data_IF_653916793016
#
_entry.id   IF_653916793016
#
_cell.length_a   1.000
_cell.length_b   1.000
_cell.length_c   1.000
_cell.angle_alpha   90.00
_cell.angle_beta   90.00
_cell.angle_gamma   90.00
#
_symmetry.space_group_name_H-M   'P 1'
#
loop_
_entity.id
_entity.type
_entity.pdbx_description
1 polymer ?
#
# COMPACT_ATOMS: atom_id res chain seq x y z
N UNK A 1 -22.40 14.16 -31.95
CA UNK A 1 -20.87 13.85 -32.28
C UNK A 1 -20.40 13.50 -30.63
N UNK A 2 -20.04 11.92 -30.88
CA UNK A 2 -19.04 11.52 -29.15
C UNK A 2 -17.94 11.69 -28.81
N UNK A 3 -18.38 11.96 -27.93
CA UNK A 3 -16.71 12.34 -27.33
C UNK A 3 -16.06 10.53 -27.07
N UNK A 4 -15.47 10.65 -27.92
CA UNK A 4 -15.17 9.30 -27.36
C UNK A 4 -13.91 9.14 -25.85
N UNK A 5 -14.46 8.80 -24.92
CA UNK A 5 -13.93 8.96 -23.53
C UNK A 5 -12.55 7.82 -23.93
N UNK A 6 -11.65 8.56 -23.82
CA UNK A 6 -10.44 7.38 -24.38
C UNK A 6 -10.31 6.86 -22.61
N UNK A 7 -10.76 6.13 -22.31
CA UNK A 7 -10.46 5.36 -20.97
C UNK A 7 -8.90 5.22 -20.77
N UNK A 8 -8.22 5.78 -19.26
CA UNK A 8 -7.03 5.81 -18.71
C UNK A 8 -6.41 4.04 -18.41
N UNK A 9 -7.47 2.89 -19.34
CA UNK A 9 -7.06 2.18 -18.91
C UNK A 9 -6.16 0.59 -19.13
N UNK A 10 -5.62 1.47 -20.45
CA UNK A 10 -4.45 0.65 -20.79
C UNK A 10 -2.61 1.12 -19.72
N UNK A 11 -2.74 1.94 -19.79
CA UNK A 11 -1.60 2.74 -19.07
C UNK A 11 -0.91 1.46 -17.74
N UNK A 12 -1.43 1.03 -16.96
CA UNK A 12 -1.16 -0.02 -15.89
C UNK A 12 -1.63 -1.43 -15.95
N UNK A 13 -1.54 -2.25 -17.24
CA UNK A 13 -1.74 -3.25 -17.23
C UNK A 13 -0.46 -4.09 -16.73
N UNK A 14 -0.57 -4.70 -15.67
CA UNK A 14 -0.18 -5.35 -14.92
C UNK A 14 -0.82 -6.85 -15.42
N UNK A 15 -0.06 -8.00 -15.87
CA UNK A 15 -0.70 -9.22 -16.12
C UNK A 15 -0.58 -9.93 -14.65
N UNK A 16 -1.75 -10.96 -14.91
CA UNK A 16 -2.30 -12.05 -13.58
C UNK A 16 -0.28 -12.56 -13.35
N UNK A 17 -0.11 -12.86 -12.35
CA UNK A 17 0.70 -13.66 -11.57
C UNK A 17 0.18 -14.96 -12.24
N UNK A 18 0.83 -15.73 -12.76
CA UNK A 18 0.70 -17.89 -13.24
C UNK A 18 0.74 -18.13 -11.26
N UNK A 19 0.48 -19.06 -11.83
CA UNK A 19 -0.32 -19.74 -10.52
C UNK A 19 1.51 -20.55 -10.35
N UNK A 20 2.01 -20.84 -11.16
CA UNK A 20 3.36 -21.41 -11.30
C UNK A 20 4.35 -20.45 -11.15
N UNK A 21 4.33 -19.36 -10.83
CA UNK A 21 5.13 -18.37 -11.39
C UNK A 21 5.93 -18.44 -12.80
N UNK A 22 5.82 -18.82 -13.69
CA UNK A 22 6.50 -19.16 -14.68
C UNK A 22 6.79 -17.43 -15.50
N UNK A 23 5.60 -16.23 -15.23
CA UNK A 23 6.11 -14.62 -15.12
C UNK A 23 6.40 -13.62 -14.67
N UNK A 24 6.93 -14.49 -13.50
CA UNK A 24 7.32 -13.93 -12.16
C UNK A 24 8.35 -12.58 -12.18
N UNK A 25 9.41 -12.79 -13.59
CA UNK A 25 10.89 -11.63 -13.16
C UNK A 25 9.39 -10.62 -14.21
N UNK A 26 8.97 -10.71 -15.06
CA UNK A 26 7.90 -9.59 -15.89
C UNK A 26 6.76 -9.26 -15.39
N UNK A 27 6.26 -10.23 -14.45
CA UNK A 27 5.23 -9.74 -13.33
C UNK A 27 5.78 -8.54 -12.32
N UNK A 28 6.51 -8.46 -11.67
CA UNK A 28 7.89 -8.10 -10.79
C UNK A 28 7.83 -6.63 -11.18
N UNK A 29 8.73 -6.54 -12.48
CA UNK A 29 8.94 -5.32 -13.03
C UNK A 29 7.80 -4.31 -13.11
N UNK A 30 6.85 -5.27 -13.86
CA UNK A 30 4.99 -4.46 -14.32
C UNK A 30 4.71 -3.86 -13.05
N UNK A 31 4.60 -4.64 -11.83
CA UNK A 31 4.21 -3.81 -10.78
C UNK A 31 5.13 -2.98 -9.81
N UNK A 32 6.01 -3.00 -9.87
CA UNK A 32 7.30 -2.34 -9.62
C UNK A 32 7.13 -0.65 -10.71
N UNK A 33 7.13 -0.91 -11.92
CA UNK A 33 6.78 0.10 -12.81
C UNK A 33 5.62 1.20 -12.72
N UNK A 34 4.17 0.11 -12.74
CA UNK A 34 2.90 0.47 -12.48
C UNK A 34 2.69 0.98 -11.03
N UNK A 35 2.67 0.75 -9.63
CA UNK A 35 3.19 1.08 -9.10
C UNK A 35 3.46 2.41 -8.10
N UNK A 36 4.71 2.39 -9.17
CA UNK A 36 5.96 3.65 -8.92
C UNK A 36 5.25 5.10 -9.49
N UNK A 37 4.35 4.58 -10.84
CA UNK A 37 3.69 5.71 -11.52
C UNK A 37 2.47 6.32 -10.62
N UNK A 38 1.73 5.21 -10.00
CA UNK A 38 0.82 6.10 -8.97
C UNK A 38 1.43 6.61 -7.93
N UNK A 39 2.60 6.46 -7.41
CA UNK A 39 3.44 6.98 -6.44
C UNK A 39 2.79 6.75 -5.19
N UNK A 40 2.61 5.19 -5.27
CA UNK A 40 2.75 4.22 -4.37
C UNK A 40 3.48 2.85 -3.72
N UNK A 41 4.71 3.09 -4.56
CA UNK A 41 5.75 2.44 -4.20
C UNK A 41 6.34 2.36 -2.32
N UNK A 42 6.37 3.38 -2.10
CA UNK A 42 6.89 3.67 -0.79
C UNK A 42 5.85 2.36 0.26
N UNK A 43 4.66 2.42 0.13
CA UNK A 43 4.22 1.15 1.10
C UNK A 43 4.28 0.16 0.35
N UNK A 44 4.46 -0.15 -0.92
CA UNK A 44 4.97 -1.72 -1.34
C UNK A 44 6.66 -2.08 -0.50
N UNK A 45 7.67 -0.85 -0.90
CA UNK A 45 8.65 -1.84 -0.25
C UNK A 45 9.09 -1.51 0.93
N UNK A 46 7.91 -0.44 2.05
CA UNK A 46 7.86 -0.71 3.25
C UNK A 46 8.93 0.86 3.78
N UNK A 47 8.72 1.48 3.11
CA UNK A 47 9.39 3.21 3.69
C UNK A 47 8.57 3.88 4.02
N UNK A 48 7.06 3.56 3.47
CA UNK A 48 6.30 4.67 4.44
C UNK A 48 5.89 4.63 5.65
N UNK A 49 6.03 5.22 6.58
CA UNK A 49 5.74 5.27 7.96
C UNK A 49 4.45 5.46 8.16
N UNK A 50 3.73 4.88 8.83
CA UNK A 50 2.56 4.95 9.74
C UNK A 50 2.57 5.77 10.90
N UNK A 51 2.19 6.81 11.30
CA UNK A 51 2.27 8.24 11.89
C UNK A 51 1.99 7.62 12.97
N UNK A 52 2.61 7.44 14.55
CA UNK A 52 2.22 7.13 15.65
C UNK A 52 0.66 7.68 16.36
N UNK A 53 -0.09 6.65 16.71
CA UNK A 53 -1.68 7.00 16.84
C UNK A 53 -1.62 8.30 17.82
N UNK A 54 -2.29 8.96 18.24
CA UNK A 54 -2.45 10.29 19.67
C UNK A 54 -2.24 9.68 20.62
N UNK A 55 -1.64 9.69 21.71
CA UNK A 55 -1.83 9.69 23.00
C UNK A 55 -2.99 10.50 23.74
N UNK A 56 -3.03 9.71 24.81
CA UNK A 56 -4.82 10.89 25.98
C UNK A 56 -3.55 10.90 26.91
N UNK A 57 -3.73 12.35 27.22
CA UNK A 57 -3.61 12.92 28.75
C UNK A 57 -4.05 11.86 29.56
N UNK A 58 -3.77 11.39 30.70
CA UNK A 58 -3.96 10.38 31.98
C UNK A 58 -5.26 11.17 32.55
N UNK A 59 -5.14 12.45 32.73
CA UNK A 59 -5.80 13.50 33.69
C UNK A 59 -6.96 14.11 32.64
N UNK A 60 -6.92 14.72 31.76
CA UNK A 60 -7.80 15.16 30.94
C UNK A 60 -8.18 14.51 29.82
N UNK A 61 -8.00 13.42 29.78
CA UNK A 61 -7.87 12.47 28.02
C UNK A 61 -8.26 13.55 27.01
N UNK A 62 -7.27 14.85 27.10
CA UNK A 62 -6.66 15.37 25.93
C UNK A 62 -5.80 14.21 25.25
N UNK A 63 -6.02 14.76 23.52
CA UNK A 63 -5.35 14.04 22.95
C UNK A 63 -3.43 14.57 22.90
N UNK A 64 -2.85 14.21 23.24
CA UNK A 64 -1.21 14.60 22.93
C UNK A 64 -0.20 14.26 21.16
N UNK A 65 0.06 15.33 21.36
CA UNK A 65 1.20 14.80 20.08
C UNK A 65 2.22 14.15 20.04
N UNK A 66 2.75 13.23 18.91
CA UNK A 66 3.94 12.06 19.65
C UNK A 66 5.30 13.15 19.64
N UNK A 67 5.89 13.17 20.44
CA UNK A 67 7.19 13.37 20.82
C UNK A 67 7.73 13.61 22.09
N UNK A 68 8.99 14.60 22.56
CA UNK A 68 9.57 14.33 23.74
C UNK A 68 8.54 15.81 24.12
N UNK A 69 8.33 16.52 23.65
CA UNK A 69 7.47 18.06 24.64
C UNK A 69 6.25 17.65 24.10
N UNK A 70 5.50 17.95 25.67
CA UNK A 70 3.89 17.62 25.84
C UNK A 70 3.64 18.82 25.90
N UNK A 71 3.71 19.99 24.43
CA UNK A 71 2.96 21.05 24.26
C UNK A 71 1.63 21.13 24.17
N UNK A 72 0.80 21.44 24.93
CA UNK A 72 -0.76 21.77 24.23
C UNK A 72 -1.14 21.97 22.64
N UNK A 73 -1.50 20.83 22.79
CA UNK A 73 -1.81 20.29 20.91
C UNK A 73 -3.13 21.36 20.74
N UNK A 74 -3.15 22.12 19.23
CA UNK A 74 -4.34 22.54 19.15
C UNK A 74 -5.20 21.57 18.39
N UNK A 75 -6.37 22.03 18.18
CA UNK A 75 -7.15 21.26 17.14
C UNK A 75 -6.89 21.19 16.25
N UNK A 76 -6.49 22.08 15.48
CA UNK A 76 -5.38 21.88 13.99
C UNK A 76 -4.62 21.01 13.59
N UNK A 77 -3.91 20.98 14.87
CA UNK A 77 -2.51 20.05 15.21
C UNK A 77 -3.49 19.04 14.78
N UNK A 78 -4.07 18.78 16.11
CA UNK A 78 -4.59 16.93 16.05
C UNK A 78 -5.72 16.40 14.78
N UNK A 79 -6.19 17.22 13.96
CA UNK A 79 -6.65 17.26 12.98
C UNK A 79 -5.66 16.92 11.55
N UNK A 80 -4.33 17.67 11.12
CA UNK A 80 -3.45 17.91 10.62
C UNK A 80 -2.86 16.58 11.19
N UNK A 81 -2.59 15.88 12.27
CA UNK A 81 -2.13 14.54 12.33
C UNK A 81 -2.74 13.02 12.11
N UNK A 82 -4.32 13.19 12.30
CA UNK A 82 -5.27 12.18 12.17
C UNK A 82 -5.15 12.06 10.41
N UNK A 83 -5.20 13.29 9.82
CA UNK A 83 -5.36 13.67 8.12
C UNK A 83 -3.90 12.65 7.74
N UNK A 84 -3.10 12.58 8.25
CA UNK A 84 -1.77 11.83 7.81
C UNK A 84 -1.93 10.87 7.86
N UNK A 85 -2.53 10.07 9.01
CA UNK A 85 -2.55 8.58 9.40
C UNK A 85 -3.69 7.80 7.56
N UNK A 86 -4.88 8.87 8.17
CA UNK A 86 -5.75 8.74 6.99
C UNK A 86 -5.47 8.08 5.66
N UNK A 87 -4.16 9.19 5.28
CA UNK A 87 -3.55 9.37 3.98
C UNK A 87 -2.79 7.69 4.23
N UNK A 88 -2.08 7.82 5.15
CA UNK A 88 -1.33 6.38 5.36
C UNK A 88 -2.14 5.39 4.88
N UNK A 89 -3.37 4.77 5.91
CA UNK A 89 -4.04 3.80 5.42
C UNK A 89 -4.96 3.70 3.84
N UNK A 90 -5.39 5.43 3.22
CA UNK A 90 -5.70 5.43 2.37
C UNK A 90 -4.91 4.83 0.88
N UNK A 91 -3.56 5.61 0.82
CA UNK A 91 -2.77 4.88 -0.12
C UNK A 91 -2.21 3.34 0.05
N UNK A 92 -1.92 2.63 1.22
CA UNK A 92 -1.85 1.60 1.70
C UNK A 92 -2.81 0.68 1.13
N UNK A 93 -4.03 1.66 0.97
CA UNK A 93 -5.23 0.24 0.78
C UNK A 93 -5.40 0.58 -1.08
N UNK A 94 -5.20 1.76 -1.44
CA UNK A 94 -5.15 1.20 -3.12
C UNK A 94 -3.65 0.58 -3.70
N UNK A 95 -2.74 0.29 -3.02
CA UNK A 95 -1.32 -0.33 -3.31
C UNK A 95 -2.30 -1.97 -3.45
N UNK A 96 -2.77 -2.16 -1.86
CA UNK A 96 -3.11 -3.42 -1.54
C UNK A 96 -4.26 -3.74 -2.98
N UNK A 97 -5.20 -3.36 -2.93
CA UNK A 97 -6.21 -3.52 -4.19
C UNK A 97 -5.28 -3.75 -5.66
N UNK A 98 -4.01 -2.78 -6.07
CA UNK A 98 -3.67 -3.09 -7.23
C UNK A 98 -2.54 -4.46 -6.88
N UNK A 99 -2.44 -5.04 -6.02
CA UNK A 99 -1.52 -6.04 -6.07
C UNK A 99 -2.84 -6.89 -5.80
N UNK A 100 -3.68 -7.22 -5.49
CA UNK A 100 -4.78 -8.24 -5.11
C UNK A 100 -5.32 -8.32 -6.47
N UNK A 101 -5.77 -7.22 -7.58
CA UNK A 101 -6.20 -7.63 -9.02
C UNK A 101 -5.64 -8.26 -9.76
N UNK A 102 -4.16 -8.17 -9.09
CA UNK A 102 -3.08 -9.12 -10.44
C UNK A 102 -2.43 -10.29 -9.69
N UNK A 103 -2.92 -11.36 -8.80
CA UNK A 103 -2.90 -12.29 -8.36
C UNK A 103 -3.69 -13.05 -8.46
N UNK A 104 -3.63 -14.55 -8.30
CA UNK A 104 -4.62 -15.58 -8.14
C UNK A 104 -5.03 -15.56 -6.71
N UNK A 105 -6.85 -16.25 -6.22
CA UNK A 105 -6.96 -16.29 -5.33
C UNK A 105 -6.29 -17.23 -4.20
N UNK A 106 -5.56 -17.79 -5.13
CA UNK A 106 -4.71 -19.13 -4.23
C UNK A 106 -3.93 -17.82 -3.25
N UNK A 107 -2.83 -17.34 -4.11
CA UNK A 107 -2.24 -16.17 -3.67
C UNK A 107 -2.65 -15.78 -2.68
N UNK A 108 -3.99 -14.45 -2.86
CA UNK A 108 -4.55 -13.55 -2.12
C UNK A 108 -5.31 -14.87 -0.93
N UNK A 109 -5.44 -15.62 -0.79
CA UNK A 109 -5.68 -16.39 0.67
C UNK A 109 -4.97 -16.88 1.23
N UNK A 110 -3.49 -16.69 0.58
CA UNK A 110 -2.43 -16.50 1.29
C UNK A 110 -1.88 -15.50 2.23
N UNK A 111 -1.86 -14.41 1.56
CA UNK A 111 -1.54 -12.92 1.87
C UNK A 111 -2.56 -11.98 2.62
N UNK A 112 -4.08 -12.44 2.36
CA UNK A 112 -5.06 -11.22 2.75
C UNK A 112 -5.51 -11.07 4.11
N UNK A 113 -4.65 -11.54 4.91
CA UNK A 113 -4.67 -11.25 6.48
C UNK A 113 -2.71 -10.76 6.97
N UNK A 114 -2.52 -10.19 6.10
CA UNK A 114 -1.06 -9.04 5.76
C UNK A 114 -1.93 -7.92 6.06
N UNK A 115 -0.96 -7.39 7.57
CA UNK A 115 -1.31 -6.12 7.62
C UNK A 115 -0.90 -4.89 6.60
N UNK A 116 -0.38 -4.60 5.66
CA UNK A 116 -0.09 -3.68 4.82
C UNK A 116 0.71 -4.90 3.58
N UNK A 117 0.81 -3.40 2.57
CA UNK A 117 1.22 -3.74 1.46
C UNK A 117 2.58 -4.30 0.80
N UNK A 118 2.88 -4.07 2.15
CA UNK A 118 4.48 -4.06 2.45
C UNK A 118 4.90 -5.40 2.44
N UNK A 119 4.40 -6.12 3.90
CA UNK A 119 4.05 -7.81 4.00
C UNK A 119 3.71 -8.41 3.28
N UNK A 120 2.42 -8.14 2.53
CA UNK A 120 1.69 -8.36 0.88
C UNK A 120 2.83 -8.88 0.34
N UNK A 121 3.66 -7.96 -0.42
CA UNK A 121 4.44 -7.67 -1.80
C UNK A 121 5.87 -8.61 -1.11
N UNK A 122 6.07 -8.71 0.02
CA UNK A 122 7.37 -9.70 0.87
C UNK A 122 7.02 -10.94 1.16
N UNK A 123 5.72 -11.34 0.78
CA UNK A 123 5.19 -13.06 1.02
C UNK A 123 4.65 -12.86 -0.33
N UNK A 124 4.39 -12.15 -1.39
CA UNK A 124 4.27 -12.58 -2.82
C UNK A 124 5.69 -12.71 -3.52
N UNK A 125 6.76 -11.96 -2.85
CA UNK A 125 8.15 -12.69 -3.41
C UNK A 125 8.42 -13.75 -2.77
N UNK A 126 8.60 -14.57 -1.78
CA UNK A 126 8.89 -14.94 -0.86
C UNK A 126 8.22 -16.10 -1.51
N UNK A 127 6.93 -16.72 -2.55
CA UNK A 127 5.86 -17.23 -2.88
C UNK A 127 6.52 -17.78 -4.24
N UNK A 128 7.32 -16.47 -5.23
CA UNK A 128 7.52 -16.71 -6.42
C UNK A 128 9.02 -16.87 -6.85
N UNK A 129 9.90 -16.19 -6.25
CA UNK A 129 11.24 -15.81 -6.26
C UNK A 129 11.94 -17.57 -6.79
N UNK A 130 12.99 -17.53 -7.57
CA UNK A 130 13.19 -18.53 -8.11
C UNK A 130 12.27 -19.13 -9.18
N UNK A 131 11.26 -19.18 -9.08
CA UNK A 131 10.18 -19.86 -10.06
C UNK A 131 10.14 -19.53 -11.55
N UNK A 132 10.91 -18.82 -12.01
CA UNK A 132 10.89 -18.25 -13.23
C UNK A 132 11.82 -19.26 -14.06
N UNK A 133 12.26 -19.09 -15.27
CA UNK A 133 13.50 -20.30 -15.90
C UNK A 133 14.24 -19.61 -16.31
N UNK A 134 14.30 -17.73 -16.50
CA UNK A 134 14.95 -17.21 -16.31
C UNK A 134 16.30 -16.35 -15.36
#
# INVERSE_FOLDING_TARGET
>A
MDASNSSSSSLYNIPHLAEDGGNWITYKERVFTAIGACNLWRYVDGRATLPAPLALDPSSNAPLMPGPTKTPTTVAEIAAHEDLIDEFYYKDSLAKQQLFSTISDHVLLQVQKLDNSSMIWKEICRIHEGKSDL
#
